data_IF_975685855123
#
_entry.id   IF_975685855123
#
_cell.length_a   1.000
_cell.length_b   1.000
_cell.length_c   1.000
_cell.angle_alpha   90.00
_cell.angle_beta   90.00
_cell.angle_gamma   90.00
#
_symmetry.space_group_name_H-M   'P 1'
#
loop_
_entity.id
_entity.type
_entity.pdbx_description
1 polymer ?
#
# COMPACT_ATOMS: atom_id res chain seq x y z
N UNK A 1 28.53 -10.34 15.89
CA UNK A 1 28.30 -9.32 17.16
C UNK A 1 26.72 -9.65 17.57
N UNK A 2 26.73 -10.39 18.97
CA UNK A 2 25.25 -11.01 19.48
C UNK A 2 24.50 -9.83 19.67
N UNK A 3 23.27 -9.63 18.97
CA UNK A 3 22.63 -8.92 20.18
C UNK A 3 21.50 -9.64 20.62
N UNK A 4 21.68 -9.61 22.24
CA UNK A 4 20.75 -10.18 23.19
C UNK A 4 19.07 -9.75 23.03
N UNK A 5 18.69 -11.02 23.11
CA UNK A 5 17.08 -11.55 22.74
C UNK A 5 17.09 -11.16 24.79
N UNK A 6 16.51 -9.74 24.62
CA UNK A 6 15.90 -9.68 25.84
C UNK A 6 14.64 -10.64 26.25
N UNK A 7 14.53 -11.23 26.83
CA UNK A 7 13.26 -12.32 27.29
C UNK A 7 12.74 -11.76 28.69
N UNK A 8 11.98 -10.91 28.31
CA UNK A 8 10.77 -10.51 29.76
C UNK A 8 9.56 -11.02 29.30
N UNK A 9 8.91 -11.88 29.97
CA UNK A 9 7.79 -12.52 29.70
C UNK A 9 7.44 -13.26 28.76
N UNK A 10 7.73 -14.04 28.13
CA UNK A 10 7.09 -15.28 27.43
C UNK A 10 6.58 -14.77 25.71
N UNK A 11 6.79 -13.66 26.23
CA UNK A 11 6.30 -13.33 24.27
C UNK A 11 7.73 -12.22 23.95
N UNK A 12 8.37 -13.05 22.80
CA UNK A 12 8.85 -12.36 21.63
C UNK A 12 8.32 -11.63 21.49
N UNK A 13 9.11 -10.21 21.87
CA UNK A 13 9.16 -8.82 21.70
C UNK A 13 9.31 -8.81 20.58
N UNK A 14 9.03 -8.81 19.39
CA UNK A 14 9.30 -8.66 18.01
C UNK A 14 9.78 -7.19 17.81
N UNK A 15 11.50 -7.38 18.16
CA UNK A 15 12.07 -5.72 17.93
C UNK A 15 11.23 -5.23 16.94
N UNK A 16 10.59 -3.86 16.35
CA UNK A 16 10.19 -3.10 15.49
C UNK A 16 11.35 -2.65 14.54
N UNK A 17 10.98 -3.57 13.41
CA UNK A 17 12.38 -3.76 12.47
C UNK A 17 12.66 -2.19 11.60
N UNK A 18 13.24 -1.41 12.51
CA UNK A 18 12.96 0.09 11.77
C UNK A 18 14.03 0.35 10.33
N UNK A 19 14.57 -0.76 10.41
CA UNK A 19 15.88 -0.89 9.16
C UNK A 19 14.94 -1.25 8.08
N UNK A 20 14.16 -2.01 8.08
CA UNK A 20 12.95 -3.13 7.07
C UNK A 20 12.29 -1.33 6.71
N UNK A 21 11.42 -1.07 7.86
CA UNK A 21 10.92 0.64 7.40
C UNK A 21 11.14 1.56 6.62
N UNK A 22 12.64 1.98 7.03
CA UNK A 22 13.28 2.51 6.68
C UNK A 22 13.58 1.96 5.07
N UNK A 23 13.34 0.90 4.41
CA UNK A 23 13.96 0.75 3.05
C UNK A 23 12.68 0.75 2.57
N UNK A 24 11.67 0.53 3.30
CA UNK A 24 10.46 0.72 2.95
C UNK A 24 9.92 2.04 2.48
N UNK A 25 9.83 2.98 3.17
CA UNK A 25 10.04 4.41 3.11
C UNK A 25 11.09 4.74 1.90
N UNK A 26 12.38 4.37 1.67
CA UNK A 26 12.74 4.81 0.77
C UNK A 26 12.38 3.94 -0.55
N UNK A 27 12.04 3.05 -0.93
CA UNK A 27 11.16 2.65 -2.06
C UNK A 27 10.10 3.38 -2.45
N UNK A 28 9.27 3.96 -1.56
CA UNK A 28 8.31 4.66 -1.55
C UNK A 28 8.54 6.06 -2.19
N UNK A 29 9.44 6.74 -1.31
CA UNK A 29 10.40 7.79 -2.08
C UNK A 29 10.71 8.02 -3.48
N UNK A 30 11.17 6.51 -4.01
CA UNK A 30 11.72 6.25 -5.22
C UNK A 30 10.97 6.37 -6.00
N UNK A 31 9.63 5.90 -5.64
CA UNK A 31 8.18 5.69 -6.40
C UNK A 31 7.89 7.73 -6.70
N UNK A 32 7.70 8.27 -5.56
CA UNK A 32 7.26 9.85 -5.73
C UNK A 32 8.40 10.79 -6.21
N UNK A 33 9.27 10.34 -6.31
CA UNK A 33 10.48 11.13 -6.88
C UNK A 33 10.18 10.56 -8.80
N UNK A 34 10.32 9.19 -8.83
CA UNK A 34 9.73 9.05 -10.31
C UNK A 34 8.72 9.93 -11.05
N UNK A 35 7.35 9.83 -9.96
CA UNK A 35 6.37 10.58 -10.66
C UNK A 35 6.66 12.50 -11.06
N UNK A 36 7.09 12.91 -9.66
CA UNK A 36 7.43 14.78 -10.40
C UNK A 36 8.56 14.83 -10.75
N UNK A 37 9.75 13.93 -11.17
CA UNK A 37 11.00 14.12 -11.48
C UNK A 37 11.43 12.92 -12.26
N UNK A 38 10.89 12.03 -13.42
CA UNK A 38 10.66 11.00 -14.25
C UNK A 38 12.02 10.99 -14.50
N UNK A 39 13.16 12.47 -15.00
CA UNK A 39 14.28 12.88 -15.56
C UNK A 39 15.49 12.22 -14.82
N UNK A 40 15.31 12.85 -13.54
CA UNK A 40 15.99 12.82 -12.20
C UNK A 40 16.31 11.11 -11.93
N UNK A 41 14.77 10.30 -11.94
CA UNK A 41 15.39 8.59 -11.45
C UNK A 41 14.27 8.44 -12.58
N UNK A 42 15.22 7.83 -13.29
CA UNK A 42 13.87 7.08 -14.65
C UNK A 42 13.47 5.61 -14.30
N UNK A 43 14.01 5.29 -13.29
CA UNK A 43 13.96 3.90 -12.73
C UNK A 43 13.31 3.94 -11.30
N UNK A 44 12.65 4.77 -10.94
CA UNK A 44 12.34 4.82 -9.33
C UNK A 44 11.04 3.83 -9.58
N UNK A 45 10.45 3.89 -10.13
CA UNK A 45 9.18 2.64 -10.20
C UNK A 45 9.45 1.36 -9.74
N UNK A 46 10.55 1.24 -9.58
CA UNK A 46 10.86 -0.06 -9.18
C UNK A 46 11.06 -0.32 -7.52
N UNK A 47 10.71 0.93 -7.30
CA UNK A 47 10.43 1.18 -5.73
C UNK A 47 9.27 0.13 -5.24
N UNK A 48 8.28 0.23 -6.27
CA UNK A 48 7.14 -0.70 -5.89
C UNK A 48 7.55 -2.18 -5.72
N UNK A 49 8.10 -2.79 -6.78
CA UNK A 49 8.31 -4.15 -6.77
C UNK A 49 9.56 -4.36 -5.20
N UNK A 50 10.59 -3.66 -5.00
CA UNK A 50 10.84 -3.76 -3.59
C UNK A 50 10.20 -3.72 -2.47
N UNK A 51 8.72 -2.61 -2.65
CA UNK A 51 8.26 -2.49 -1.51
C UNK A 51 6.98 -3.43 -1.11
N UNK A 52 6.87 -4.51 -2.43
CA UNK A 52 6.36 -5.33 -2.07
C UNK A 52 6.78 -6.89 -1.82
N UNK A 53 8.26 -7.08 -2.41
CA UNK A 53 9.09 -7.90 -1.53
C UNK A 53 9.58 -8.20 0.15
N UNK A 54 10.13 -6.92 0.20
CA UNK A 54 10.15 -6.29 1.53
C UNK A 54 8.99 -6.33 2.41
N UNK A 55 7.77 -6.15 2.18
CA UNK A 55 6.21 -6.20 2.98
C UNK A 55 6.01 -7.79 2.93
N UNK A 56 5.85 -8.68 1.76
CA UNK A 56 6.17 -10.44 2.19
C UNK A 56 7.33 -10.66 2.61
N UNK A 57 8.52 -10.72 3.52
CA UNK A 57 9.17 -10.75 4.02
C UNK A 57 9.25 -10.64 5.67
N UNK A 58 8.46 -9.06 5.78
CA UNK A 58 7.76 -9.12 7.20
C UNK A 58 6.79 -9.87 7.48
N UNK A 59 5.90 -10.21 6.54
CA UNK A 59 4.67 -10.77 6.72
C UNK A 59 5.11 -12.20 7.10
N UNK A 60 6.38 -12.83 5.71
CA UNK A 60 6.78 -14.57 6.53
C UNK A 60 7.22 -14.48 7.85
N UNK A 61 7.84 -13.62 8.01
CA UNK A 61 8.58 -13.19 9.42
C UNK A 61 7.63 -13.04 10.88
N UNK A 62 6.40 -12.17 10.58
CA UNK A 62 5.30 -12.38 11.69
C UNK A 62 4.48 -13.35 11.99
N UNK A 63 4.56 -14.27 10.98
CA UNK A 63 3.87 -15.39 10.53
C UNK A 63 4.94 -16.71 11.03
N UNK A 64 5.97 -16.40 11.02
CA UNK A 64 6.69 -17.42 11.31
C UNK A 64 6.47 -18.34 13.00
N UNK A 65 7.02 -19.48 12.73
CA UNK A 65 6.47 -20.11 14.41
C UNK A 65 4.89 -20.51 15.00
N UNK A 66 3.72 -19.40 14.01
CA UNK A 66 2.77 -19.42 14.62
C UNK A 66 2.45 -20.73 13.69
N UNK A 67 1.04 -20.86 14.33
CA UNK A 67 0.18 -22.12 14.07
C UNK A 67 -0.72 -21.50 12.96
N UNK A 68 -0.68 -21.94 11.84
CA UNK A 68 -1.67 -22.03 10.62
C UNK A 68 -3.43 -22.19 10.92
N UNK A 69 -3.86 -21.32 11.97
CA UNK A 69 -5.52 -21.42 12.32
C UNK A 69 -5.93 -20.14 11.80
N UNK A 70 -6.77 -20.36 11.50
CA UNK A 70 -8.13 -18.97 11.44
C UNK A 70 -7.61 -18.05 12.46
N UNK A 71 -8.13 -18.45 13.70
CA UNK A 71 -7.27 -17.24 14.36
C UNK A 71 -6.44 -16.32 14.38
N UNK A 72 -5.09 -16.78 14.21
CA UNK A 72 -3.94 -16.21 13.94
C UNK A 72 -3.81 -15.25 12.54
N UNK A 73 -5.00 -15.68 11.37
CA UNK A 73 -5.15 -14.70 10.29
C UNK A 73 -5.98 -13.61 10.93
N UNK A 74 -7.41 -14.01 11.07
CA UNK A 74 -7.96 -13.31 12.31
C UNK A 74 -7.43 -11.82 12.55
N UNK A 75 -6.45 -12.37 13.74
CA UNK A 75 -5.69 -11.21 14.44
C UNK A 75 -4.64 -10.29 13.86
N UNK A 76 -4.06 -10.97 12.91
CA UNK A 76 -2.98 -10.51 12.28
C UNK A 76 -3.73 -9.39 11.14
N UNK A 77 -5.04 -9.62 10.50
CA UNK A 77 -5.27 -8.88 9.63
C UNK A 77 -6.66 -8.09 10.41
N UNK A 78 -6.83 -8.34 11.24
CA UNK A 78 -7.78 -6.89 12.34
C UNK A 78 -6.73 -6.10 12.67
N UNK A 79 -5.37 -6.29 13.14
CA UNK A 79 -4.64 -5.40 13.85
C UNK A 79 -3.99 -4.52 12.43
N UNK A 80 -3.75 -5.21 11.47
CA UNK A 80 -3.59 -4.52 9.98
C UNK A 80 -4.97 -3.64 9.60
N UNK A 81 -5.69 -3.86 9.40
CA UNK A 81 -6.96 -3.51 9.05
C UNK A 81 -7.58 -2.09 10.31
N UNK A 82 -7.06 -2.17 11.14
CA UNK A 82 -7.52 -1.36 12.17
C UNK A 82 -6.93 0.12 12.59
N UNK A 83 -5.51 -0.38 11.39
CA UNK A 83 -4.06 0.64 11.41
C UNK A 83 -4.06 1.14 10.02
N UNK A 84 -5.02 0.52 8.76
CA UNK A 84 -5.02 1.28 7.18
C UNK A 84 -6.22 1.88 7.27
N UNK A 85 -7.32 1.31 7.77
CA UNK A 85 -8.78 2.13 7.29
C UNK A 85 -9.35 2.97 8.05
N UNK A 86 -8.38 3.82 9.48
CA UNK A 86 -8.74 5.17 9.36
C UNK A 86 -8.34 6.24 8.23
N UNK A 87 -6.64 5.82 7.85
CA UNK A 87 -6.24 6.59 7.14
C UNK A 87 -6.64 6.52 5.44
N UNK A 88 -7.17 5.65 5.24
CA UNK A 88 -7.93 5.25 4.01
C UNK A 88 -9.01 5.70 3.78
N UNK A 89 -10.18 6.34 4.77
CA UNK A 89 -11.41 6.74 4.72
C UNK A 89 -10.89 8.11 4.80
N UNK A 90 -9.91 8.34 5.63
CA UNK A 90 -9.57 10.18 5.33
C UNK A 90 -9.05 10.68 4.30
N UNK A 91 -8.24 9.77 3.96
CA UNK A 91 -7.63 10.43 2.67
C UNK A 91 -8.41 10.19 1.11
N UNK A 92 -9.70 9.32 1.15
CA UNK A 92 -10.33 8.96 0.36
C UNK A 92 -11.22 10.17 0.46
N UNK A 93 -12.20 10.31 1.63
CA UNK A 93 -12.85 11.30 1.90
C UNK A 93 -12.24 13.21 1.31
N UNK A 94 -11.24 13.01 1.73
CA UNK A 94 -10.21 14.30 1.09
C UNK A 94 -10.25 14.71 -0.37
N UNK A 95 -9.75 13.61 -0.63
CA UNK A 95 -9.66 13.55 -2.26
C UNK A 95 -11.10 13.28 -2.97
N UNK A 96 -12.44 12.95 -2.47
CA UNK A 96 -13.69 13.38 -3.05
C UNK A 96 -14.21 14.96 -3.03
N UNK A 97 -13.61 15.53 -1.72
CA UNK A 97 -13.82 17.01 -1.70
C UNK A 97 -12.98 17.88 -2.79
N UNK A 98 -11.40 17.30 -2.61
CA UNK A 98 -10.77 18.14 -3.72
C UNK A 98 -11.10 17.68 -5.64
N UNK A 99 -11.79 16.46 -5.54
CA UNK A 99 -12.44 16.23 -6.94
C UNK A 99 -13.37 17.14 -7.30
N UNK A 100 -14.51 17.60 -6.25
CA UNK A 100 -15.38 17.77 -6.19
C UNK A 100 -15.17 19.33 -6.53
N UNK A 101 -14.07 19.95 -6.41
CA UNK A 101 -13.90 21.37 -6.40
C UNK A 101 -13.13 21.89 -7.46
N UNK A 102 -12.17 20.52 -8.13
CA UNK A 102 -11.13 20.67 -9.30
C UNK A 102 -11.51 19.87 -10.38
N UNK A 103 -12.65 19.04 -10.73
CA UNK A 103 -12.20 17.93 -11.67
C UNK A 103 -13.64 18.64 -12.32
N UNK A 104 -13.73 18.22 -13.60
CA UNK A 104 -15.10 17.86 -14.56
C UNK A 104 -16.17 16.96 -14.17
N UNK A 105 -17.23 17.29 -14.53
CA UNK A 105 -18.19 16.47 -14.41
C UNK A 105 -18.40 15.23 -14.39
N UNK A 106 -17.76 15.00 -15.89
CA UNK A 106 -17.36 13.61 -16.60
C UNK A 106 -16.16 12.68 -15.61
N UNK A 107 -15.00 13.10 -15.15
CA UNK A 107 -14.53 12.60 -13.97
C UNK A 107 -14.69 12.38 -12.77
N UNK A 108 -15.33 13.24 -12.37
CA UNK A 108 -16.16 13.29 -10.87
C UNK A 108 -16.77 11.74 -11.21
N UNK A 109 -17.62 11.16 -11.54
CA UNK A 109 -18.56 9.71 -12.21
C UNK A 109 -17.50 8.69 -12.00
N UNK A 110 -15.91 8.94 -12.76
CA UNK A 110 -15.12 7.98 -12.80
C UNK A 110 -14.32 7.82 -11.27
N UNK A 111 -14.38 9.09 -10.87
CA UNK A 111 -13.36 9.25 -9.45
C UNK A 111 -14.37 8.94 -8.15
N UNK A 112 -15.58 8.79 -8.20
CA UNK A 112 -16.53 8.08 -7.14
C UNK A 112 -16.61 7.02 -7.44
N UNK A 113 -16.21 5.84 -8.47
CA UNK A 113 -16.40 4.41 -9.09
C UNK A 113 -14.38 4.36 -7.93
N UNK A 114 -14.05 4.92 -8.62
CA UNK A 114 -12.59 4.66 -7.89
C UNK A 114 -12.66 4.79 -6.58
N UNK A 115 -13.18 6.10 -5.73
CA UNK A 115 -13.23 5.89 -4.44
C UNK A 115 -13.67 4.41 -3.50
N UNK A 116 -15.13 4.14 -4.81
CA UNK A 116 -15.58 2.80 -3.72
C UNK A 116 -14.38 1.39 -4.31
N UNK A 117 -13.81 1.49 -5.61
CA UNK A 117 -13.01 0.41 -5.41
C UNK A 117 -11.40 0.84 -4.75
N UNK A 118 -11.49 1.67 -4.21
CA UNK A 118 -10.25 1.77 -3.33
C UNK A 118 -10.21 1.52 -1.66
N UNK A 119 -11.77 2.19 -1.41
CA UNK A 119 -12.56 1.92 -0.02
C UNK A 119 -12.39 0.01 -0.04
N UNK A 120 -12.78 -0.50 -0.58
CA UNK A 120 -13.00 -2.11 -0.62
C UNK A 120 -11.82 -2.34 -0.74
N UNK A 121 -10.44 -1.66 -1.40
CA UNK A 121 -9.34 -2.30 -1.30
C UNK A 121 -9.19 -3.26 -2.49
N UNK A 122 -9.52 -2.72 -3.25
CA UNK A 122 -10.23 -3.86 -4.82
C UNK A 122 -9.65 -2.97 -5.88
N UNK A 123 -8.85 -1.56 -5.71
CA UNK A 123 -8.47 -0.94 -7.18
C UNK A 123 -7.67 -1.74 -8.25
N UNK A 124 -6.98 -3.17 -7.68
CA UNK A 124 -6.37 -3.75 -8.91
C UNK A 124 -7.38 -4.18 -9.51
N UNK A 125 -8.88 -4.46 -9.31
CA UNK A 125 -10.16 -5.18 -10.05
C UNK A 125 -10.99 -4.01 -10.89
N UNK A 126 -10.79 -2.92 -10.37
CA UNK A 126 -11.49 -2.16 -11.35
C UNK A 126 -11.21 -2.15 -12.86
N UNK A 127 -12.41 -2.07 -13.49
CA UNK A 127 -12.38 -2.52 -15.05
C UNK A 127 -11.17 -0.93 -15.25
N UNK A 128 -9.94 -0.99 -16.36
CA UNK A 128 -9.68 -0.38 -16.79
C UNK A 128 -9.67 -0.42 -18.37
N UNK A 129 -9.68 0.17 -19.57
CA UNK A 129 -9.43 -0.35 -20.58
C UNK A 129 -8.22 -1.23 -21.02
N UNK A 130 -8.62 -2.06 -22.12
CA UNK A 130 -7.45 -3.17 -22.50
C UNK A 130 -5.90 -2.62 -22.59
N UNK A 131 -5.78 -1.76 -23.11
CA UNK A 131 -4.05 -0.90 -23.10
C UNK A 131 -3.74 -0.11 -22.30
N UNK A 132 -4.90 0.41 -20.84
CA UNK A 132 -4.03 0.40 -19.58
C UNK A 132 -2.91 -0.67 -18.86
N UNK A 133 -2.03 -0.72 -18.93
CA UNK A 133 -1.26 -1.55 -17.68
C UNK A 133 -1.18 -1.00 -16.51
N UNK A 134 -1.12 -1.12 -15.57
CA UNK A 134 -0.64 -0.34 -14.30
C UNK A 134 0.09 0.91 -14.32
N UNK A 135 1.31 0.41 -14.73
CA UNK A 135 2.49 1.25 -15.20
C UNK A 135 2.13 2.48 -16.15
N UNK A 136 1.54 2.38 -16.82
CA UNK A 136 0.65 3.27 -17.64
C UNK A 136 -0.54 4.20 -16.97
N UNK A 137 -1.01 3.42 -16.09
CA UNK A 137 -2.41 4.23 -15.39
C UNK A 137 -1.19 5.30 -14.20
N UNK A 138 -0.28 4.55 -13.94
CA UNK A 138 0.89 4.97 -12.73
C UNK A 138 1.23 6.76 -13.67
N UNK A 139 2.09 6.23 -14.68
CA UNK A 139 2.13 7.33 -15.64
C UNK A 139 1.70 8.35 -15.95
N UNK A 140 0.57 8.24 -15.96
CA UNK A 140 0.23 9.42 -16.65
C UNK A 140 -0.86 10.00 -15.87
N UNK A 141 -0.98 9.34 -14.22
CA UNK A 141 -1.69 10.10 -13.21
C UNK A 141 -3.08 10.62 -13.58
N UNK A 142 -3.94 9.43 -14.49
CA UNK A 142 -5.11 10.07 -14.68
C UNK A 142 -6.20 10.31 -13.81
N UNK A 143 -5.52 9.45 -12.71
CA UNK A 143 -6.87 9.18 -11.70
C UNK A 143 -6.27 9.44 -10.25
N UNK A 144 -6.83 10.08 -9.17
CA UNK A 144 -6.34 10.25 -8.16
C UNK A 144 -6.47 9.12 -6.72
N UNK A 145 -6.68 8.15 -7.40
CA UNK A 145 -7.27 7.19 -6.93
C UNK A 145 -5.96 6.29 -7.10
N UNK A 146 -5.25 6.44 -8.29
CA UNK A 146 -4.23 5.11 -8.59
C UNK A 146 -3.18 4.46 -7.51
N UNK A 147 -3.17 5.51 -6.88
CA UNK A 147 -2.17 5.36 -5.70
C UNK A 147 -2.24 4.07 -4.36
N UNK A 148 -3.98 3.90 -4.22
CA UNK A 148 -4.64 2.63 -3.94
C UNK A 148 -4.53 1.53 -4.48
N UNK A 149 -4.07 1.62 -5.59
CA UNK A 149 -3.55 0.28 -6.36
C UNK A 149 -2.68 -0.71 -5.34
N UNK A 150 -1.55 -0.43 -5.12
CA UNK A 150 -0.61 -1.38 -4.17
C UNK A 150 -0.54 -1.44 -3.12
N UNK A 151 -1.75 -0.30 -2.42
CA UNK A 151 -2.43 -0.82 -1.03
C UNK A 151 -3.43 -1.77 -1.16
N UNK A 152 -4.29 -2.04 -2.18
CA UNK A 152 -5.10 -3.18 -2.48
C UNK A 152 -4.69 -4.25 -2.65
N UNK A 153 -3.36 -4.31 -3.22
CA UNK A 153 -2.44 -5.66 -3.58
C UNK A 153 -1.62 -6.29 -1.99
N UNK A 154 -1.43 -4.77 -1.59
CA UNK A 154 -1.13 -5.08 -0.37
C UNK A 154 -1.71 -5.66 0.81
N UNK A 155 -3.42 -5.71 0.89
CA UNK A 155 -3.85 -6.03 1.59
C UNK A 155 -4.72 -7.54 1.46
N UNK A 156 -4.86 -7.62 -0.06
CA UNK A 156 -4.71 -9.07 -0.93
C UNK A 156 -4.39 -10.19 -0.51
N UNK A 157 -2.97 -9.95 -0.94
CA UNK A 157 -2.20 -10.88 -0.92
C UNK A 157 -0.64 -10.88 -0.25
N UNK A 158 -0.22 -9.60 0.39
CA UNK A 158 0.69 -9.43 1.70
C UNK A 158 -0.78 -9.09 3.11
#
# INVERSE_FOLDING_TARGET
ACKEVILVNNQVMHEKRFDIQGLRAWAVISVVIFHFFPNLLPYGYLGVDVFFVLSGYLISLVLDGRPLALKTFENFYTKRLRRIFPLAILVTFINLILMYYLLVEAEIVNGVKSAMYSLLFAMNLKPHNVQEDYFQALESANDLFTHYWSLSVEIQFY
#
